data_IF_955944404289
#
_entry.id   IF_955944404289
#
_cell.length_a   1.000
_cell.length_b   1.000
_cell.length_c   1.000
_cell.angle_alpha   90.00
_cell.angle_beta   90.00
_cell.angle_gamma   90.00
#
_symmetry.space_group_name_H-M   'P 1'
#
loop_
_entity.id
_entity.type
_entity.pdbx_description
1 polymer ?
#
# COMPACT_ATOMS: atom_id res chain seq x y z
N UNK A 1 -29.70 1.33 0.33
CA UNK A 1 -29.07 1.37 -1.46
C UNK A 1 -27.91 1.22 -1.15
N UNK A 2 -27.29 0.18 -1.15
CA UNK A 2 -25.73 -0.01 -0.90
C UNK A 2 -25.14 0.28 -2.24
N UNK A 3 -25.77 0.55 -3.74
CA UNK A 3 -25.26 0.70 -5.00
C UNK A 3 -25.01 2.20 -4.97
N UNK A 4 -26.07 2.95 -4.22
CA UNK A 4 -25.53 4.48 -4.21
C UNK A 4 -24.00 4.81 -3.53
N UNK A 5 -24.21 4.32 -1.98
CA UNK A 5 -22.76 4.15 -1.56
C UNK A 5 -21.62 3.88 -2.19
N UNK A 6 -21.87 2.92 -3.17
CA UNK A 6 -20.55 2.31 -3.86
C UNK A 6 -20.41 2.74 -5.13
N UNK A 7 -21.21 2.95 -5.42
CA UNK A 7 -20.66 4.10 -6.62
C UNK A 7 -20.28 5.76 -6.38
N UNK A 8 -20.76 6.31 -5.37
CA UNK A 8 -20.18 7.34 -4.70
C UNK A 8 -18.88 6.86 -4.00
N UNK A 9 -18.18 5.74 -3.60
CA UNK A 9 -17.08 5.42 -3.16
C UNK A 9 -16.67 5.37 -4.29
N UNK A 10 -16.59 4.82 -5.70
CA UNK A 10 -15.57 4.51 -6.34
C UNK A 10 -15.76 5.61 -7.49
N UNK A 11 -16.37 6.34 -7.51
CA UNK A 11 -16.18 7.94 -8.25
C UNK A 11 -15.33 9.03 -7.33
N UNK A 12 -15.22 8.61 -6.44
CA UNK A 12 -14.54 9.43 -5.42
C UNK A 12 -13.21 8.79 -5.82
N UNK A 13 -13.20 7.60 -5.73
CA UNK A 13 -12.07 7.00 -5.59
C UNK A 13 -11.08 7.08 -7.08
N UNK A 14 -12.05 7.12 -8.11
CA UNK A 14 -11.60 7.55 -9.61
C UNK A 14 -10.95 8.88 -9.71
N UNK A 15 -11.75 9.78 -9.24
CA UNK A 15 -11.22 11.33 -9.02
C UNK A 15 -9.50 11.31 -8.15
N UNK A 16 -9.56 10.56 -7.21
CA UNK A 16 -8.82 10.82 -6.23
C UNK A 16 -7.13 10.52 -6.19
N UNK A 17 -7.72 9.04 -7.41
CA UNK A 17 -6.40 8.14 -7.54
C UNK A 17 -5.13 8.50 -7.87
N UNK A 18 -5.35 9.76 -8.96
CA UNK A 18 -4.11 10.39 -9.12
C UNK A 18 -3.29 11.18 -8.45
N UNK A 19 -3.74 11.63 -7.63
CA UNK A 19 -3.50 12.91 -6.89
C UNK A 19 -2.72 11.78 -5.08
N UNK A 20 -3.44 10.70 -5.07
CA UNK A 20 -2.95 9.82 -3.78
C UNK A 20 -1.98 9.41 -3.89
N UNK A 21 -1.56 9.08 -5.52
CA UNK A 21 -0.46 8.40 -6.14
C UNK A 21 0.78 9.10 -6.14
N UNK A 22 0.22 10.29 -6.61
CA UNK A 22 2.21 11.51 -6.91
C UNK A 22 1.88 11.54 -5.48
N UNK A 23 0.96 11.90 -4.43
CA UNK A 23 1.26 12.52 -3.52
C UNK A 23 2.25 11.20 -2.50
N UNK A 24 1.83 10.09 -2.33
CA UNK A 24 2.35 8.84 -2.03
C UNK A 24 3.91 8.65 -2.53
N UNK A 25 3.83 8.55 -3.84
CA UNK A 25 5.45 8.83 -4.50
C UNK A 25 6.18 10.55 -4.11
N UNK A 26 5.96 11.18 -4.14
CA UNK A 26 6.50 12.79 -3.26
C UNK A 26 7.28 12.25 -2.19
N UNK A 27 5.96 11.68 -1.68
CA UNK A 27 6.10 11.71 0.51
C UNK A 27 8.10 10.65 0.20
N UNK A 28 7.49 9.59 -0.41
CA UNK A 28 8.96 8.35 -0.49
C UNK A 28 10.10 9.02 -1.18
N UNK A 29 9.87 9.63 -2.56
CA UNK A 29 11.30 10.19 -2.56
C UNK A 29 11.80 11.89 -1.61
N UNK A 30 11.06 12.40 -1.31
CA UNK A 30 11.35 13.42 -0.32
C UNK A 30 12.08 12.41 1.23
N UNK A 31 11.99 11.47 1.31
CA UNK A 31 12.58 10.75 2.26
C UNK A 31 13.57 9.63 2.26
N UNK A 32 13.66 9.27 0.86
CA UNK A 32 14.53 8.46 0.20
C UNK A 32 15.85 9.02 0.17
N UNK A 33 15.81 10.65 -0.16
CA UNK A 33 16.80 11.38 0.04
C UNK A 33 16.93 11.38 -1.93
N UNK A 34 16.30 11.38 -2.56
CA UNK A 34 15.92 11.33 -4.13
C UNK A 34 15.78 12.55 -4.75
N UNK A 35 16.68 13.21 -4.90
CA UNK A 35 16.59 14.81 -5.36
C UNK A 35 15.50 15.32 -6.39
N UNK A 36 14.78 14.40 -6.92
CA UNK A 36 13.36 14.55 -7.58
C UNK A 36 12.75 12.90 -8.20
N UNK A 37 11.33 12.77 -7.83
CA UNK A 37 10.88 11.80 -8.63
C UNK A 37 10.25 12.42 -9.61
N UNK A 38 10.74 11.74 -11.09
CA UNK A 38 10.14 11.84 -12.29
C UNK A 38 8.94 10.94 -12.44
N UNK A 39 7.73 11.80 -11.90
CA UNK A 39 6.91 10.78 -12.17
C UNK A 39 6.15 9.90 -13.48
N UNK A 40 5.71 8.86 -13.34
CA UNK A 40 5.65 8.15 -14.88
C UNK A 40 4.64 9.60 -15.80
N UNK A 41 5.77 9.85 -16.63
CA UNK A 41 4.76 10.51 -17.89
C UNK A 41 4.43 9.06 -18.57
N UNK A 42 2.93 9.36 -18.69
CA UNK A 42 2.33 8.31 -19.23
C UNK A 42 2.61 7.58 -19.87
N UNK A 43 2.92 5.69 -19.84
CA UNK A 43 2.67 4.74 -20.12
C UNK A 43 4.45 4.15 -20.73
N UNK A 44 4.73 3.25 -20.14
CA UNK A 44 5.94 2.09 -20.66
C UNK A 44 6.28 1.22 -19.76
N UNK A 45 5.76 0.08 -20.09
CA UNK A 45 6.33 -1.02 -18.98
C UNK A 45 7.94 -1.09 -19.60
N UNK A 46 9.14 -1.16 -18.71
CA UNK A 46 10.10 -1.61 -19.14
C UNK A 46 11.22 -1.79 -17.81
N UNK A 47 11.34 -3.35 -17.15
CA UNK A 47 12.29 -3.30 -16.26
C UNK A 47 14.03 -3.40 -16.86
N UNK A 48 14.59 -2.79 -16.07
CA UNK A 48 16.03 -2.72 -16.53
C UNK A 48 17.05 -3.06 -14.93
N UNK A 49 17.61 -4.45 -15.09
CA UNK A 49 18.69 -4.49 -13.70
C UNK A 49 19.91 -3.83 -13.71
N UNK A 50 20.44 -3.52 -12.45
CA UNK A 50 21.51 -3.36 -12.19
C UNK A 50 21.99 -4.19 -10.72
N UNK A 51 22.72 -4.59 -9.64
CA UNK A 51 24.41 -4.51 -10.05
C UNK A 51 24.95 -4.69 -8.95
N UNK A 52 25.70 -5.62 -8.35
CA UNK A 52 25.86 -5.47 -6.95
C UNK A 52 27.14 -4.27 -6.82
N UNK A 53 27.45 -4.45 -5.29
CA UNK A 53 28.58 -3.69 -4.35
C UNK A 53 28.56 -3.24 -2.94
N UNK A 54 29.44 -4.31 -1.99
CA UNK A 54 29.96 -4.14 -1.32
C UNK A 54 29.79 -2.96 0.19
N UNK A 55 30.07 -3.64 1.28
CA UNK A 55 30.06 -3.26 2.77
C UNK A 55 31.07 -2.89 3.47
N UNK A 56 31.07 -1.72 4.43
CA UNK A 56 32.42 -2.02 5.94
C UNK A 56 31.46 -1.19 7.06
N UNK A 57 31.78 -1.32 7.78
CA UNK A 57 32.21 -0.71 9.30
C UNK A 57 31.40 -0.40 10.46
N UNK A 58 30.95 -0.53 11.54
CA UNK A 58 30.34 -0.62 12.73
C UNK A 58 30.79 0.43 13.51
N UNK A 59 29.55 0.98 14.36
CA UNK A 59 29.99 2.13 15.68
C UNK A 59 28.88 1.41 16.81
N UNK A 60 29.01 1.28 17.78
CA UNK A 60 28.46 0.45 18.99
C UNK A 60 28.08 1.68 19.89
N UNK A 61 26.85 1.64 19.77
CA UNK A 61 26.23 2.77 20.47
C UNK A 61 25.23 2.22 20.91
N UNK A 62 24.37 1.83 22.43
CA UNK A 62 23.01 1.88 22.99
C UNK A 62 22.18 2.68 23.24
N UNK A 63 21.40 2.93 21.96
CA UNK A 63 20.54 4.35 21.89
C UNK A 63 19.33 4.76 21.10
N UNK A 64 17.78 3.65 20.85
CA UNK A 64 17.46 3.47 20.33
C UNK A 64 16.99 2.56 19.39
N UNK A 65 15.96 1.71 19.38
CA UNK A 65 15.25 0.25 18.11
C UNK A 65 15.80 0.87 16.78
N UNK A 66 16.28 1.80 16.41
CA UNK A 66 16.75 2.36 15.01
C UNK A 66 17.67 3.03 15.12
N UNK A 67 18.43 2.75 15.96
CA UNK A 67 19.79 3.20 15.46
C UNK A 67 21.14 2.25 14.94
N UNK A 68 21.78 2.47 14.10
CA UNK A 68 22.58 2.40 13.61
C UNK A 68 22.12 1.30 11.98
N UNK A 69 21.26 1.52 11.69
CA UNK A 69 21.12 1.31 10.25
C UNK A 69 22.39 2.05 9.34
N UNK A 70 23.42 1.54 9.02
CA UNK A 70 24.31 2.14 8.04
C UNK A 70 23.83 3.13 7.35
N UNK A 71 24.40 4.11 6.82
CA UNK A 71 24.10 5.51 5.92
C UNK A 71 25.03 4.56 4.39
N UNK A 72 24.52 3.44 3.83
CA UNK A 72 25.07 3.22 2.80
C UNK A 72 23.89 3.79 1.73
N UNK A 73 24.04 3.66 0.50
CA UNK A 73 23.23 4.71 -0.27
C UNK A 73 22.07 3.34 -0.58
N UNK A 74 21.08 3.87 0.19
CA UNK A 74 20.05 3.43 0.26
C UNK A 74 19.53 2.47 -1.16
N UNK A 75 19.74 1.30 -0.93
CA UNK A 75 18.37 0.92 -2.57
C UNK A 75 17.67 1.25 -2.12
N UNK A 76 17.00 2.17 -3.62
CA UNK A 76 15.32 2.72 -3.93
C UNK A 76 14.43 1.85 -3.70
N UNK A 77 13.63 2.60 -2.96
CA UNK A 77 12.71 1.62 -2.00
C UNK A 77 11.53 2.12 -3.62
N UNK A 78 10.71 0.63 -4.32
CA UNK A 78 10.05 0.71 -5.75
C UNK A 78 8.34 1.46 -4.94
N UNK A 79 7.77 2.58 -5.99
CA UNK A 79 6.76 3.09 -6.22
C UNK A 79 5.74 2.06 -7.40
N UNK A 80 4.88 1.06 -6.93
CA UNK A 80 4.40 0.49 -7.89
C UNK A 80 2.85 0.74 -7.83
N UNK A 81 2.65 1.69 -8.57
CA UNK A 81 0.90 1.93 -9.13
C UNK A 81 0.17 1.14 -9.46
N UNK A 82 -1.36 0.89 -8.93
CA UNK A 82 -2.27 0.48 -8.51
C UNK A 82 -3.38 0.96 -9.41
N UNK A 83 -4.22 0.47 -10.59
CA UNK A 83 -5.87 0.88 -10.91
C UNK A 83 -6.28 0.95 -9.53
N UNK A 84 -7.76 1.99 -9.50
CA UNK A 84 -9.11 1.81 -8.76
C UNK A 84 -9.05 0.60 -8.84
N UNK A 85 -9.89 -0.24 -7.49
CA UNK A 85 -10.45 -1.13 -7.48
C UNK A 85 -11.88 -1.10 -7.85
N UNK A 86 -11.83 -2.18 -8.96
CA UNK A 86 -13.48 -2.27 -9.82
C UNK A 86 -14.12 -2.05 -9.30
N UNK A 87 -15.49 -1.55 -9.43
CA UNK A 87 -16.80 -1.95 -8.79
C UNK A 87 -17.46 -3.51 -8.87
N UNK A 88 -16.80 -4.46 -9.59
CA UNK A 88 -17.47 -5.62 -9.01
C UNK A 88 -16.73 -6.28 -7.56
N UNK A 89 -15.31 -5.86 -8.13
CA UNK A 89 -14.43 -5.95 -6.64
C UNK A 89 -14.60 -6.06 -5.88
N UNK A 90 -15.50 -4.28 -5.63
CA UNK A 90 -15.76 -3.59 -4.54
C UNK A 90 -17.10 -4.73 -4.09
N UNK A 91 -18.11 -5.01 -5.15
CA UNK A 91 -19.28 -5.79 -4.51
C UNK A 91 -18.88 -7.08 -4.02
N UNK A 92 -18.02 -7.77 -4.64
CA UNK A 92 -17.80 -9.17 -3.82
C UNK A 92 -17.37 -8.68 -2.48
N UNK A 93 -16.59 -7.73 -2.31
CA UNK A 93 -15.87 -7.07 -0.45
C UNK A 93 -17.14 -6.93 -0.19
N UNK A 94 -18.33 -6.46 -0.26
CA UNK A 94 -19.46 -6.00 0.09
C UNK A 94 -19.69 -7.47 1.41
N UNK A 95 -19.66 -8.63 0.15
CA UNK A 95 -20.33 -10.08 0.46
C UNK A 95 -19.69 -10.77 1.80
N UNK A 96 -18.37 -10.03 1.99
CA UNK A 96 -17.63 -10.68 3.08
C UNK A 96 -17.81 -10.02 4.56
N UNK A 97 -18.84 -8.54 4.29
CA UNK A 97 -19.08 -7.99 5.69
C UNK A 97 -20.89 -7.66 5.57
N UNK A 98 -21.49 -8.96 4.66
CA UNK A 98 -22.74 -8.80 4.61
C UNK A 98 -23.34 -9.60 5.88
N UNK A 99 -24.61 -9.22 6.94
CA UNK A 99 -25.04 -10.02 8.09
C UNK A 99 -24.86 -11.61 7.53
N UNK A 100 -24.45 -12.47 8.40
CA UNK A 100 -24.46 -11.87 9.82
C UNK A 100 -22.76 -11.45 10.48
N UNK A 101 -22.50 -10.99 9.58
CA UNK A 101 -21.00 -10.49 10.04
C UNK A 101 -20.85 -9.43 10.94
N UNK A 102 -20.05 -9.71 12.30
CA UNK A 102 -20.31 -9.05 13.44
C UNK A 102 -19.65 -7.70 13.08
N UNK A 103 -18.74 -7.61 12.09
CA UNK A 103 -18.14 -6.31 11.31
C UNK A 103 -19.07 -5.37 10.72
N UNK A 104 -20.24 -6.08 10.11
CA UNK A 104 -20.57 -5.45 9.17
C UNK A 104 -21.78 -4.15 9.11
N UNK A 105 -21.12 -2.87 9.37
CA UNK A 105 -21.91 -1.71 9.89
C UNK A 105 -22.53 -1.00 8.20
N UNK A 106 -23.95 -0.60 8.29
CA UNK A 106 -24.28 -0.16 7.41
C UNK A 106 -23.82 1.47 7.37
N UNK A 107 -23.75 1.89 6.37
CA UNK A 107 -23.07 1.36 4.82
C UNK A 107 -21.71 0.46 4.91
N UNK A 108 -22.42 -0.70 4.53
CA UNK A 108 -21.05 -1.94 4.34
C UNK A 108 -19.89 -1.33 3.27
N UNK A 109 -19.98 -0.60 2.03
CA UNK A 109 -19.27 -0.15 1.65
C UNK A 109 -18.05 0.73 2.49
N UNK A 110 -18.29 1.13 4.05
CA UNK A 110 -17.33 1.95 4.82
C UNK A 110 -16.46 0.89 5.01
N UNK A 111 -16.75 -0.30 4.87
CA UNK A 111 -15.68 -1.55 4.93
C UNK A 111 -14.60 -1.70 4.04
N UNK A 112 -15.00 -0.89 2.69
CA UNK A 112 -14.18 -1.06 1.64
C UNK A 112 -12.89 -0.03 2.24
N UNK A 113 -11.41 -0.49 2.28
CA UNK A 113 -10.53 0.84 2.79
C UNK A 113 -9.08 0.15 1.84
N UNK A 114 -9.43 -0.22 0.76
CA UNK A 114 -8.76 -0.40 -0.68
C UNK A 114 -8.94 -0.16 -1.85
N UNK A 115 -9.80 1.13 -1.65
CA UNK A 115 -10.54 1.84 -3.35
C UNK A 115 -9.67 2.62 -4.02
N UNK A 116 -8.37 3.51 -3.45
CA UNK A 116 -7.19 3.30 -4.36
C UNK A 116 -5.72 2.56 -3.83
N UNK A 117 -5.35 2.69 -4.14
CA UNK A 117 -4.24 1.54 -3.44
C UNK A 117 -2.69 1.66 -4.52
N UNK A 118 -1.15 1.04 -3.85
CA UNK A 118 -0.25 0.97 -4.46
C UNK A 118 0.40 0.23 -3.44
N UNK A 119 1.74 -0.40 -3.92
CA UNK A 119 2.23 -0.85 -3.04
C UNK A 119 4.06 -0.37 -3.05
N UNK A 120 4.88 -0.15 -1.79
CA UNK A 120 6.03 0.03 -1.87
C UNK A 120 6.91 -1.19 -1.72
N UNK A 121 8.20 -1.35 -2.34
CA UNK A 121 9.01 -2.59 -2.71
C UNK A 121 10.30 -1.97 -2.15
N UNK A 122 10.44 -2.79 -1.15
CA UNK A 122 11.78 -2.87 -0.56
C UNK A 122 13.12 -3.96 -0.20
N UNK A 123 13.88 -3.68 -0.10
CA UNK A 123 14.69 -4.89 0.16
C UNK A 123 14.99 -5.43 1.89
N UNK A 124 14.28 -6.16 2.06
CA UNK A 124 14.73 -6.49 3.68
C UNK A 124 13.52 -6.17 4.55
N UNK A 125 13.35 -6.20 5.67
CA UNK A 125 12.65 -6.20 6.87
C UNK A 125 13.02 -4.71 7.27
N UNK A 126 14.30 -4.08 7.16
CA UNK A 126 14.47 -3.19 8.48
C UNK A 126 14.00 -1.84 7.15
N UNK A 127 14.35 -2.03 5.75
CA UNK A 127 13.61 -1.39 4.92
C UNK A 127 11.75 -1.22 4.89
N UNK A 128 11.40 -2.31 5.12
CA UNK A 128 9.80 -2.30 5.10
C UNK A 128 9.54 -1.41 6.39
N UNK A 129 10.15 -1.68 7.45
CA UNK A 129 9.67 -0.45 8.31
C UNK A 129 10.18 1.12 8.43
N UNK A 130 11.13 1.18 7.81
CA UNK A 130 11.16 2.68 7.17
C UNK A 130 10.42 3.36 6.51
N UNK A 131 10.31 2.37 5.37
CA UNK A 131 9.53 3.12 4.36
C UNK A 131 8.16 3.36 4.82
N UNK A 132 7.37 2.41 5.97
CA UNK A 132 6.55 2.97 6.89
C UNK A 132 6.57 3.42 7.97
N UNK A 133 7.49 4.25 8.36
CA UNK A 133 7.76 4.94 9.49
C UNK A 133 7.70 6.15 8.84
N UNK A 134 7.98 6.67 7.07
CA UNK A 134 7.54 7.78 6.74
C UNK A 134 6.41 8.15 6.77
N UNK A 135 5.32 7.60 6.78
CA UNK A 135 3.60 7.79 7.09
C UNK A 135 3.27 7.49 8.22
N UNK A 136 4.28 7.49 9.46
CA UNK A 136 3.77 7.47 10.91
C UNK A 136 4.46 8.92 11.45
N UNK A 137 5.19 9.11 10.91
CA UNK A 137 5.91 10.72 11.44
C UNK A 137 5.07 11.78 10.95
N UNK A 138 4.07 12.48 11.80
CA UNK A 138 3.24 13.76 11.97
C UNK A 138 4.06 15.10 10.89
N UNK A 139 5.17 15.01 11.29
CA UNK A 139 6.33 16.08 11.30
C UNK A 139 6.27 16.21 9.27
N UNK A 140 6.27 14.86 8.97
CA UNK A 140 6.62 15.20 7.31
C UNK A 140 5.10 14.88 6.86
N UNK A 141 4.04 15.32 7.78
CA UNK A 141 2.68 15.49 7.35
C UNK A 141 1.93 16.42 7.75
N UNK A 142 3.20 17.40 7.91
CA UNK A 142 2.45 18.81 8.63
C UNK A 142 3.00 19.95 8.05
N UNK A 143 3.22 20.24 6.62
CA UNK A 143 3.56 21.25 5.82
C UNK A 143 2.32 22.06 5.70
N UNK A 144 2.66 23.31 5.66
CA UNK A 144 1.52 24.23 5.00
C UNK A 144 0.71 23.67 3.71
N UNK A 145 1.71 23.35 2.76
CA UNK A 145 0.91 22.35 1.62
C UNK A 145 0.81 21.19 1.77
N UNK A 146 0.96 20.43 2.89
CA UNK A 146 0.67 19.05 3.33
C UNK A 146 -0.99 18.44 3.02
N UNK A 147 -1.36 18.18 1.88
CA UNK A 147 -2.33 17.86 1.09
C UNK A 147 -2.58 16.16 2.52
N UNK A 148 -3.48 16.30 3.60
CA UNK A 148 -3.23 15.37 4.81
C UNK A 148 -2.73 13.72 4.05
N UNK A 149 -2.32 13.42 4.20
CA UNK A 149 -2.24 12.01 4.85
C UNK A 149 -1.63 11.67 5.94
N UNK A 150 -2.83 10.68 6.73
CA UNK A 150 -2.76 10.33 8.34
C UNK A 150 -2.58 8.52 7.91
N UNK A 151 -1.88 7.98 8.68
CA UNK A 151 -2.34 6.39 9.17
C UNK A 151 -3.29 6.07 10.20
N UNK A 152 -4.80 5.65 9.49
CA UNK A 152 -5.53 5.15 10.60
C UNK A 152 -5.93 4.00 10.90
N UNK A 153 -5.06 2.92 10.23
CA UNK A 153 -5.16 1.60 10.61
C UNK A 153 -3.72 0.79 9.89
N UNK A 154 -3.07 -0.20 10.72
CA UNK A 154 -2.19 -0.47 10.71
C UNK A 154 -2.18 -2.00 10.37
N UNK A 155 -2.05 -2.95 9.21
CA UNK A 155 -2.22 -4.34 9.59
C UNK A 155 -0.88 -4.79 8.87
N UNK A 156 -0.23 -5.56 10.02
CA UNK A 156 1.07 -6.68 10.23
C UNK A 156 0.43 -7.95 9.84
N UNK A 157 0.85 -8.49 8.66
CA UNK A 157 0.59 -9.32 8.65
C UNK A 157 1.93 -10.51 9.16
N UNK A 158 3.61 -9.62 9.64
CA UNK A 158 4.51 -10.44 9.68
C UNK A 158 4.45 -11.19 11.32
N UNK A 159 2.93 -11.19 12.11
CA UNK A 159 2.71 -11.26 13.22
C UNK A 159 2.66 -12.50 13.77
N UNK A 160 3.52 -12.94 14.34
CA UNK A 160 4.07 -14.97 14.71
C UNK A 160 3.24 -15.17 15.82
N UNK A 161 1.83 -14.47 16.12
CA UNK A 161 1.25 -15.27 17.03
C UNK A 161 -0.20 -16.03 16.30
N UNK A 162 -0.28 -15.83 14.82
CA UNK A 162 -1.49 -16.00 13.86
C UNK A 162 -1.40 -17.37 13.11
N UNK A 163 -0.13 -18.33 13.61
CA UNK A 163 0.20 -19.41 12.90
C UNK A 163 0.96 -19.00 11.44
N UNK A 164 1.25 -20.18 10.81
CA UNK A 164 1.49 -20.26 9.70
C UNK A 164 0.98 -19.96 8.70
N UNK A 165 0.56 -18.01 8.22
CA UNK A 165 -0.42 -18.28 7.43
C UNK A 165 0.05 -18.96 5.64
N UNK A 166 -1.51 -19.87 5.89
CA UNK A 166 -1.25 -21.27 5.12
C UNK A 166 -0.43 -21.26 3.87
N UNK A 167 -0.44 -19.83 2.86
CA UNK A 167 0.26 -19.72 2.03
C UNK A 167 1.21 -18.98 1.56
N UNK A 168 2.03 -18.79 3.02
CA UNK A 168 3.75 -18.30 3.64
C UNK A 168 3.79 -16.47 2.99
N UNK A 169 2.01 -15.59 2.64
CA UNK A 169 1.98 -14.64 2.23
C UNK A 169 1.90 -13.61 3.49
N UNK A 170 2.49 -12.29 3.46
CA UNK A 170 3.07 -11.64 4.70
C UNK A 170 3.29 -10.32 4.14
N UNK A 171 2.28 -9.76 4.28
CA UNK A 171 2.60 -7.92 3.99
C UNK A 171 2.38 -6.70 5.31
N UNK A 172 2.59 -5.48 5.16
CA UNK A 172 2.67 -4.47 5.97
C UNK A 172 1.58 -3.65 5.07
N UNK A 173 0.41 -3.82 5.85
CA UNK A 173 -0.45 -2.49 5.09
C UNK A 173 -0.57 -1.56 5.82
N UNK A 174 -0.64 -0.10 5.34
CA UNK A 174 -1.14 1.15 6.23
C UNK A 174 -2.32 1.53 5.36
N UNK A 175 -3.21 1.56 5.72
CA UNK A 175 -4.62 2.95 5.71
C UNK A 175 -4.50 4.28 5.89
N UNK A 176 -4.42 4.84 4.99
CA UNK A 176 -4.06 6.19 5.32
C UNK A 176 -5.72 6.92 4.70
N UNK A 177 -5.69 7.77 5.26
CA UNK A 177 -6.69 9.34 5.36
C UNK A 177 -5.92 9.41 4.07
N UNK A 178 -6.89 10.27 3.06
CA UNK A 178 -6.09 11.34 2.21
C UNK A 178 -7.16 12.35 2.13
N UNK A 179 -6.62 13.26 2.13
CA UNK A 179 -7.61 14.69 1.77
C UNK A 179 -7.17 15.42 0.87
N UNK A 180 -7.62 14.86 -0.30
CA UNK A 180 -7.02 15.30 -1.30
C UNK A 180 -7.68 17.09 -2.19
N UNK A 181 -7.76 17.54 -3.89
CA UNK A 181 -8.09 18.69 -4.23
C UNK A 181 -9.81 18.64 -3.76
N UNK A 182 -10.21 19.92 -3.80
CA UNK A 182 -11.94 20.04 -3.65
C UNK A 182 -12.62 19.86 -1.97
N UNK A 183 -11.54 19.15 -1.10
CA UNK A 183 -12.42 18.90 0.05
C UNK A 183 -12.60 17.35 0.34
N UNK A 184 -12.42 16.98 -0.85
CA UNK A 184 -12.76 15.52 -0.84
C UNK A 184 -11.50 13.91 0.01
N UNK A 185 -12.15 13.74 0.35
CA UNK A 185 -11.26 12.67 1.50
C UNK A 185 -11.88 11.11 1.08
N UNK A 186 -10.62 10.60 0.95
CA UNK A 186 -10.82 8.81 0.83
C UNK A 186 -9.69 8.29 1.35
N UNK A 187 -10.03 6.49 1.94
CA UNK A 187 -9.11 6.34 2.68
C UNK A 187 -8.40 5.10 1.60
N UNK A 188 -6.65 5.42 1.34
CA UNK A 188 -5.86 4.44 0.53
C UNK A 188 -5.31 3.15 1.41
N UNK A 189 -4.84 2.47 0.96
CA UNK A 189 -4.32 1.12 1.47
C UNK A 189 -2.59 1.50 0.42
N UNK A 190 -1.45 1.28 1.13
CA UNK A 190 -0.28 1.76 0.95
C UNK A 190 -0.03 0.12 1.52
N UNK A 191 0.71 -0.44 0.56
CA UNK A 191 1.13 -2.08 0.86
C UNK A 191 2.53 -1.84 0.99
N UNK A 192 3.41 -2.39 1.92
CA UNK A 192 4.82 -2.13 2.01
C UNK A 192 5.42 -3.82 2.02
N UNK A 193 5.73 -4.22 0.91
CA UNK A 193 6.65 -5.59 0.69
C UNK A 193 7.70 -5.66 0.74
N UNK A 194 8.44 -6.37 1.08
CA UNK A 194 10.09 -7.37 0.52
C UNK A 194 10.05 -7.35 -0.41
N UNK A 195 10.85 -7.65 -1.39
CA UNK A 195 10.70 -7.71 -2.82
C UNK A 195 10.27 -9.01 -3.40
N UNK A 196 11.16 -9.95 -2.54
CA UNK A 196 11.13 -11.27 -3.04
C UNK A 196 9.55 -11.69 -2.37
N UNK A 197 8.60 -11.24 -1.54
CA UNK A 197 7.51 -11.67 -1.21
C UNK A 197 6.66 -10.78 -2.33
N UNK A 198 7.13 -9.52 -2.82
CA UNK A 198 6.58 -9.03 -3.65
C UNK A 198 6.13 -9.37 -5.20
N UNK A 199 7.67 -10.21 -5.72
CA UNK A 199 7.54 -11.65 -7.14
C UNK A 199 6.42 -12.10 -6.42
N UNK A 200 6.55 -13.22 -5.28
CA UNK A 200 5.86 -13.87 -5.26
C UNK A 200 4.47 -13.94 -5.15
N UNK A 201 3.82 -12.52 -4.61
CA UNK A 201 2.45 -12.48 -4.61
C UNK A 201 1.72 -11.90 -6.16
N UNK A 202 3.00 -11.55 -7.33
CA UNK A 202 2.80 -11.19 -8.83
C UNK A 202 2.52 -12.73 -9.28
N UNK A 203 2.74 -13.60 -8.94
CA UNK A 203 2.66 -14.97 -9.23
C UNK A 203 1.55 -15.70 -9.09
N UNK A 204 1.06 -15.57 -7.48
CA UNK A 204 0.19 -15.64 -6.53
C UNK A 204 -0.66 -15.46 -7.53
N UNK A 205 -0.76 -13.94 -8.08
CA UNK A 205 -2.28 -13.42 -8.06
C UNK A 205 -2.74 -13.35 -9.51
N UNK A 206 -1.75 -13.94 -10.15
CA UNK A 206 -2.41 -14.66 -11.79
C UNK A 206 -3.27 -15.58 -11.47
N UNK A 207 -2.26 -16.57 -9.96
CA UNK A 207 -3.37 -18.05 -9.70
C UNK A 207 -4.49 -17.59 -9.37
N UNK A 208 -4.37 -16.56 -8.90
CA UNK A 208 -6.04 -16.61 -8.09
C UNK A 208 -7.18 -15.52 -8.83
N UNK A 209 -6.32 -15.27 -10.34
CA UNK A 209 -7.61 -14.79 -10.90
C UNK A 209 -8.14 -16.14 -11.89
N UNK A 210 -7.21 -17.43 -11.89
CA UNK A 210 -7.64 -18.77 -12.41
C UNK A 210 -8.54 -19.08 -11.92
N UNK A 211 -8.45 -19.36 -10.27
CA UNK A 211 -9.43 -19.59 -9.42
C UNK A 211 -10.89 -18.94 -9.38
N UNK A 212 -10.89 -17.91 -9.45
CA UNK A 212 -11.85 -17.01 -9.44
C UNK A 212 -12.95 -17.22 -10.85
N UNK A 213 -12.27 -17.05 -11.44
CA UNK A 213 -12.83 -17.09 -12.90
C UNK A 213 -13.38 -18.68 -13.18
N UNK A 214 -13.01 -19.79 -12.56
CA UNK A 214 -13.34 -21.16 -12.37
C UNK A 214 -15.03 -20.73 -11.20
N UNK A 215 -14.49 -20.09 -10.19
CA UNK A 215 -15.64 -20.01 -9.60
C UNK A 215 -16.80 -19.52 -9.65
N UNK A 216 -17.04 -18.38 -10.65
CA UNK A 216 -17.64 -17.35 -10.83
C UNK A 216 -18.86 -18.57 -12.24
N UNK A 217 -18.30 -19.18 -12.42
CA UNK A 217 -18.70 -20.41 -13.27
C UNK A 217 -20.13 -21.60 -12.13
N UNK A 218 -19.78 -21.57 -11.47
CA UNK A 218 -20.53 -22.73 -9.94
C UNK A 218 -21.65 -21.69 -9.65
N UNK A 219 -21.87 -20.43 -9.55
CA UNK A 219 -23.11 -19.00 -9.47
C UNK A 219 -23.99 -19.28 -10.04
N UNK A 220 -24.10 -20.07 -11.39
CA UNK A 220 -25.01 -20.10 -12.69
C UNK A 220 -25.82 -21.18 -11.76
#
# INVERSE_FOLDING_TARGET
>A
DEEVFLAQLYRRATLLNGAFQQHVAAMVARCSGADSFEGPAGGGHGCGKCGDGAADGGDDRPGGWLGNLKEGPDPAVEVHFAPVKSMARMRDKLVEYAPPHPGGTWPLSANILDPVRLSLVADGPARILRAASWFSDAALCTGPNAEGVAVVRVKNGFGLGRGDVADGYRDLKLFVSFDGPAGLGIIGEIQVHDQALHDLKLKMHKLYKVKRAQSADMIM
#
